data_IF_241538618437
#
_entry.id   IF_241538618437
#
_cell.length_a   1.000
_cell.length_b   1.000
_cell.length_c   1.000
_cell.angle_alpha   90.00
_cell.angle_beta   90.00
_cell.angle_gamma   90.00
#
_symmetry.space_group_name_H-M   'P 1'
#
loop_
_entity.id
_entity.type
_entity.pdbx_description
1 polymer ?
#
# COMPACT_ATOMS: atom_id res chain seq x y z
N UNK A 1 2.79 86.30 -16.73
CA UNK A 1 2.25 85.16 -15.72
C UNK A 1 2.23 83.99 -15.98
N UNK A 2 2.74 82.81 -14.87
CA UNK A 2 3.10 81.82 -15.33
C UNK A 2 1.85 80.60 -15.83
N UNK A 3 2.09 79.63 -16.31
CA UNK A 3 1.59 78.73 -16.45
C UNK A 3 1.44 77.51 -15.41
N UNK A 4 0.09 76.93 -15.51
CA UNK A 4 0.57 76.11 -14.16
C UNK A 4 0.56 74.67 -15.31
N UNK A 5 1.80 74.07 -14.54
CA UNK A 5 2.15 72.32 -15.14
C UNK A 5 1.38 71.51 -14.17
N UNK A 6 0.37 71.21 -14.50
CA UNK A 6 -0.54 69.94 -13.54
C UNK A 6 0.26 68.65 -13.79
N UNK A 7 0.98 67.90 -12.81
CA UNK A 7 2.18 66.93 -12.97
C UNK A 7 0.70 65.49 -12.51
N UNK A 8 0.39 64.87 -12.80
CA UNK A 8 -0.48 63.64 -12.18
C UNK A 8 0.61 62.30 -11.91
N UNK A 9 0.20 62.23 -10.77
CA UNK A 9 0.65 61.75 -10.03
C UNK A 9 0.38 60.19 -10.16
N UNK A 10 1.22 59.33 -11.05
CA UNK A 10 0.76 57.95 -11.28
C UNK A 10 1.20 56.83 -10.18
N UNK A 11 0.19 56.66 -8.96
CA UNK A 11 0.80 55.95 -7.57
C UNK A 11 0.19 54.43 -8.37
N UNK A 12 1.44 53.68 -8.88
CA UNK A 12 1.84 52.35 -9.25
C UNK A 12 1.54 51.44 -7.94
N UNK A 13 0.50 51.05 -7.81
CA UNK A 13 0.04 49.62 -6.80
C UNK A 13 1.05 48.76 -7.13
N UNK A 14 2.11 48.33 -6.52
CA UNK A 14 3.20 47.43 -6.58
C UNK A 14 2.39 46.09 -5.93
N UNK A 15 1.61 45.35 -6.16
CA UNK A 15 1.10 44.12 -5.70
C UNK A 15 2.44 42.84 -5.61
N UNK A 16 2.49 42.98 -4.46
CA UNK A 16 3.44 42.78 -3.74
C UNK A 16 2.80 40.51 -4.08
N UNK A 17 3.12 40.04 -4.77
CA UNK A 17 2.95 38.35 -5.00
C UNK A 17 3.48 37.76 -4.02
N UNK A 18 2.96 37.76 -2.88
CA UNK A 18 3.39 37.23 -1.45
C UNK A 18 3.54 35.18 -1.73
N UNK A 19 4.73 34.97 -2.28
CA UNK A 19 5.17 33.15 -2.64
C UNK A 19 4.25 32.67 -1.49
N UNK A 20 3.27 32.01 -1.98
CA UNK A 20 2.60 30.59 -1.16
C UNK A 20 3.52 30.24 -0.17
N UNK A 21 3.57 30.06 0.87
CA UNK A 21 4.36 30.35 2.06
C UNK A 21 4.31 27.98 1.98
N UNK A 22 5.75 27.61 0.51
CA UNK A 22 6.32 26.24 1.10
C UNK A 22 6.53 25.29 1.80
N UNK A 23 5.00 24.72 2.23
CA UNK A 23 5.77 24.07 3.67
C UNK A 23 6.97 23.56 3.89
N UNK A 24 8.04 24.04 4.44
CA UNK A 24 9.08 23.27 4.60
C UNK A 24 8.71 22.01 5.64
N UNK A 25 9.94 20.94 5.18
CA UNK A 25 9.93 19.79 5.58
C UNK A 25 10.20 19.87 6.45
N UNK A 26 9.39 19.66 7.75
CA UNK A 26 9.71 19.65 9.11
C UNK A 26 9.33 18.59 10.49
N UNK A 27 9.96 18.25 10.71
CA UNK A 27 9.95 17.01 12.27
C UNK A 27 10.03 15.75 11.11
N UNK A 28 10.28 15.35 10.24
CA UNK A 28 10.32 14.21 9.93
C UNK A 28 11.40 12.92 10.28
N UNK A 29 10.84 11.84 10.70
CA UNK A 29 11.83 10.98 11.57
C UNK A 29 12.11 9.99 9.99
N UNK A 30 13.13 9.33 9.88
CA UNK A 30 13.94 7.96 9.68
C UNK A 30 14.36 7.74 10.77
N UNK A 31 13.84 6.38 10.78
CA UNK A 31 14.40 4.93 11.93
C UNK A 31 14.93 3.77 10.55
N UNK A 32 16.13 3.50 10.73
CA UNK A 32 16.79 2.30 9.71
C UNK A 32 17.36 1.02 10.35
N UNK A 33 17.25 0.15 9.74
CA UNK A 33 17.80 -1.22 10.17
C UNK A 33 18.34 -1.79 8.58
N UNK A 34 19.43 -1.63 8.33
CA UNK A 34 19.73 -2.81 7.36
C UNK A 34 20.83 -3.94 7.93
N UNK A 35 20.58 -5.11 7.38
CA UNK A 35 21.08 -6.25 7.83
C UNK A 35 21.52 -6.77 7.04
N UNK A 36 23.08 -7.20 6.77
CA UNK A 36 23.31 -7.97 5.33
C UNK A 36 24.08 -7.05 4.34
N UNK A 37 24.06 -7.59 3.11
CA UNK A 37 25.15 -7.10 1.72
C UNK A 37 24.24 -6.54 0.71
N UNK A 38 24.88 -5.30 0.45
CA UNK A 38 24.36 -4.52 -1.01
C UNK A 38 22.29 -4.48 -0.75
N UNK A 39 22.37 -4.10 0.82
CA UNK A 39 20.83 -3.17 0.52
C UNK A 39 20.78 -1.43 0.60
N UNK A 40 19.76 -0.89 -0.01
CA UNK A 40 19.89 0.18 -0.48
C UNK A 40 18.41 0.20 -0.27
N UNK A 41 18.10 1.80 0.52
CA UNK A 41 16.90 2.38 1.10
C UNK A 41 17.07 4.08 0.53
N UNK A 42 16.44 4.68 -0.51
CA UNK A 42 16.24 5.92 -0.76
C UNK A 42 14.47 6.59 0.04
N UNK A 43 14.58 7.44 0.58
CA UNK A 43 13.87 8.22 1.14
C UNK A 43 13.72 9.54 0.81
N UNK A 44 12.54 9.68 0.43
CA UNK A 44 12.27 11.76 -0.26
C UNK A 44 10.96 11.71 0.73
N UNK A 45 11.74 12.80 1.77
CA UNK A 45 10.27 13.90 2.69
C UNK A 45 10.60 14.91 2.23
N UNK A 46 11.25 15.91 0.94
CA UNK A 46 11.64 17.05 1.39
C UNK A 46 10.39 18.04 0.87
N UNK A 47 8.80 17.30 0.74
CA UNK A 47 8.04 17.99 0.81
C UNK A 47 6.95 17.58 1.88
N UNK A 48 7.31 16.80 2.75
CA UNK A 48 6.54 16.10 4.23
C UNK A 48 6.94 16.88 5.34
N UNK A 49 5.91 16.88 6.42
CA UNK A 49 5.73 17.22 7.83
C UNK A 49 5.85 16.52 8.34
N UNK A 50 6.10 16.15 9.78
CA UNK A 50 5.94 14.82 10.74
C UNK A 50 5.43 14.13 10.34
N UNK A 51 6.33 13.53 9.07
CA UNK A 51 5.91 11.99 8.73
C UNK A 51 7.09 11.13 8.69
N UNK A 52 6.45 9.71 8.49
CA UNK A 52 7.88 9.02 9.37
C UNK A 52 7.70 7.70 8.71
N UNK A 53 9.26 7.06 8.32
CA UNK A 53 9.40 5.73 7.63
C UNK A 53 10.11 4.92 9.03
N UNK A 54 9.38 3.83 9.02
CA UNK A 54 10.12 3.19 10.23
C UNK A 54 9.32 1.49 10.24
N UNK A 55 9.70 0.63 11.33
CA UNK A 55 9.16 -0.59 11.46
C UNK A 55 7.82 -0.98 10.95
N UNK A 56 7.77 -2.49 10.70
CA UNK A 56 6.44 -2.90 10.71
C UNK A 56 6.91 -4.11 11.22
N UNK A 57 5.69 -4.82 11.61
CA UNK A 57 5.44 -6.16 12.10
C UNK A 57 4.48 -6.91 11.97
N UNK A 58 4.71 -8.17 11.20
CA UNK A 58 3.84 -8.86 10.32
C UNK A 58 3.64 -10.32 11.66
N UNK A 59 2.82 -10.80 11.19
CA UNK A 59 1.98 -12.13 11.80
C UNK A 59 1.21 -12.79 10.57
N UNK A 60 1.44 -14.51 11.04
CA UNK A 60 0.34 -15.03 9.82
C UNK A 60 -0.63 -15.36 11.00
N UNK A 61 -1.72 -15.11 10.38
CA UNK A 61 -3.05 -15.88 10.84
C UNK A 61 -3.95 -16.32 9.83
N UNK A 62 -4.24 -17.78 10.38
CA UNK A 62 -5.26 -18.34 9.83
C UNK A 62 -6.72 -18.15 9.88
N UNK A 63 -7.32 -17.73 8.25
CA UNK A 63 -9.05 -17.32 8.61
C UNK A 63 -9.49 -18.41 7.76
N UNK A 64 -10.58 -18.20 8.64
CA UNK A 64 -11.38 -19.67 8.16
C UNK A 64 -12.43 -19.30 7.09
N UNK A 65 -12.44 -19.66 5.84
CA UNK A 65 -13.67 -19.20 4.65
C UNK A 65 -14.97 -20.58 5.30
N UNK A 66 -16.00 -20.28 5.20
CA UNK A 66 -16.84 -20.63 5.34
C UNK A 66 -18.00 -20.58 4.09
N UNK A 67 -18.22 -21.54 3.52
CA UNK A 67 -18.97 -21.68 2.04
C UNK A 67 -20.33 -22.21 2.94
N UNK A 68 -21.31 -21.39 3.03
CA UNK A 68 -22.45 -22.09 3.08
C UNK A 68 -23.56 -21.86 2.06
N UNK A 69 -23.14 -22.99 1.23
CA UNK A 69 -24.42 -22.84 -0.29
C UNK A 69 -25.64 -23.42 0.23
N UNK A 70 -26.25 -22.96 0.46
CA UNK A 70 -28.10 -23.55 0.17
C UNK A 70 -28.80 -23.80 -0.87
N UNK A 71 -28.68 -24.88 -1.71
CA UNK A 71 -29.25 -25.37 -2.57
C UNK A 71 -30.82 -25.88 -2.37
N UNK A 72 -31.34 -24.74 -2.83
CA UNK A 72 -32.78 -24.85 -2.48
C UNK A 72 -33.20 -25.96 -3.12
N UNK A 73 -33.78 -27.01 -2.49
CA UNK A 73 -34.32 -28.36 -2.70
C UNK A 73 -35.62 -28.64 -4.32
N UNK A 74 -35.97 -27.42 -4.13
CA UNK A 74 -37.26 -27.50 -5.13
C UNK A 74 -36.47 -27.50 -7.15
N UNK A 75 -34.69 -27.01 -6.54
CA UNK A 75 -34.90 -26.97 -8.42
C UNK A 75 -34.32 -28.50 -9.36
N UNK A 76 -33.88 -29.50 -8.10
CA UNK A 76 -33.63 -30.63 -9.07
C UNK A 76 -34.49 -31.80 -9.22
N UNK A 77 -35.23 -31.70 -9.66
CA UNK A 77 -36.18 -33.12 -10.02
C UNK A 77 -35.18 -34.38 -10.27
N UNK A 78 -35.33 -35.65 -9.62
CA UNK A 78 -35.18 -36.80 -9.75
C UNK A 78 -33.32 -36.96 -9.28
N UNK A 79 -32.92 -37.42 -8.08
CA UNK A 79 -32.22 -38.54 -7.15
C UNK A 79 -30.72 -38.50 -8.55
N UNK A 80 -30.35 -37.40 -7.35
CA UNK A 80 -28.40 -38.22 -6.95
C UNK A 80 -27.95 -36.84 -6.43
N UNK A 81 -29.00 -35.90 -5.56
CA UNK A 81 -28.44 -34.25 -5.04
C UNK A 81 -27.64 -35.24 -3.07
N UNK A 82 -26.40 -34.93 -3.40
CA UNK A 82 -25.94 -34.63 -2.05
C UNK A 82 -24.45 -33.81 -2.79
N UNK A 83 -24.77 -32.12 -2.67
CA UNK A 83 -23.51 -31.31 -2.67
C UNK A 83 -23.11 -31.20 -1.05
N UNK A 84 -23.00 -31.73 -0.57
CA UNK A 84 -22.55 -31.37 0.91
C UNK A 84 -21.02 -30.91 0.67
N UNK A 85 -20.75 -29.86 0.27
CA UNK A 85 -19.18 -29.32 0.96
C UNK A 85 -19.56 -28.30 2.13
N UNK A 86 -19.88 -28.31 3.08
CA UNK A 86 -19.31 -27.70 4.74
C UNK A 86 -18.04 -28.22 4.62
N UNK A 87 -17.26 -27.44 3.84
CA UNK A 87 -15.51 -27.41 3.67
C UNK A 87 -15.13 -25.86 4.59
N UNK A 88 -14.56 -26.09 5.66
CA UNK A 88 -14.09 -24.89 6.04
C UNK A 88 -12.88 -24.80 5.52
N UNK A 89 -12.51 -23.82 4.48
CA UNK A 89 -10.73 -23.56 3.82
C UNK A 89 -9.99 -23.11 4.82
N UNK A 90 -9.35 -23.42 5.14
CA UNK A 90 -8.49 -22.58 6.05
C UNK A 90 -7.68 -21.35 4.98
N UNK A 91 -7.34 -20.23 4.92
CA UNK A 91 -6.29 -19.68 4.11
C UNK A 91 -5.48 -18.56 5.15
N UNK A 92 -4.19 -18.87 4.73
CA UNK A 92 -3.03 -18.11 5.72
C UNK A 92 -3.14 -16.85 5.12
N UNK A 93 -3.09 -15.88 6.29
CA UNK A 93 -3.37 -14.23 5.57
C UNK A 93 -2.06 -13.42 6.80
N UNK A 94 -1.76 -12.75 6.21
CA UNK A 94 -1.07 -12.07 7.00
C UNK A 94 -1.42 -10.88 7.56
N UNK A 95 -1.30 -10.85 8.61
CA UNK A 95 -1.63 -8.85 9.06
C UNK A 95 0.04 -8.28 9.68
N UNK A 96 -0.31 -7.49 9.46
CA UNK A 96 0.78 -5.90 9.31
C UNK A 96 0.34 -5.09 10.63
N UNK A 97 1.06 -4.54 10.94
CA UNK A 97 1.00 -3.35 12.34
C UNK A 97 2.03 -2.51 12.35
N UNK A 98 2.17 -1.15 12.16
CA UNK A 98 2.84 -0.26 12.27
C UNK A 98 3.30 -0.47 13.37
N UNK A 99 4.94 -0.37 13.70
CA UNK A 99 5.76 -0.11 14.61
C UNK A 99 6.53 1.30 14.86
N UNK A 100 6.15 2.32 14.02
CA UNK A 100 6.66 3.44 14.11
C UNK A 100 7.60 3.82 15.23
N UNK A 101 7.82 3.60 16.51
CA UNK A 101 9.12 3.42 17.58
C UNK A 101 10.20 2.39 16.85
N UNK A 102 9.66 1.11 15.86
CA UNK A 102 10.66 0.28 15.21
C UNK A 102 11.60 1.10 14.16
N UNK A 103 13.29 0.94 14.10
CA UNK A 103 13.12 0.96 12.44
C UNK A 103 12.49 0.09 11.28
N UNK A 104 12.91 0.52 10.14
CA UNK A 104 12.61 0.00 9.15
C UNK A 104 13.53 -0.73 8.64
N UNK A 105 13.07 -2.08 8.33
CA UNK A 105 14.51 -3.56 8.57
C UNK A 105 14.66 -3.32 6.84
N UNK A 106 15.53 -3.47 6.55
CA UNK A 106 15.93 -4.06 5.19
C UNK A 106 17.24 -5.36 6.00
N UNK A 107 16.54 -6.44 6.34
CA UNK A 107 17.41 -7.78 6.44
C UNK A 107 17.50 -8.63 5.13
N UNK A 108 18.94 -9.74 5.63
CA UNK A 108 19.39 -10.38 4.03
C UNK A 108 20.51 -9.47 3.44
N UNK A 109 20.48 -9.61 1.95
CA UNK A 109 21.06 -9.29 0.94
C UNK A 109 20.41 -8.53 -0.51
N UNK A 110 20.94 -7.68 -0.88
CA UNK A 110 20.24 -6.65 -2.60
C UNK A 110 18.59 -6.09 -2.09
N UNK A 111 18.50 -5.95 -0.87
CA UNK A 111 16.90 -5.46 -0.35
C UNK A 111 17.08 -4.26 -1.21
N UNK A 112 16.47 -3.67 -1.84
CA UNK A 112 16.18 -1.94 -2.32
C UNK A 112 14.39 -1.83 -2.09
N UNK A 113 14.35 -0.29 -1.48
CA UNK A 113 13.35 0.55 -1.77
C UNK A 113 13.25 2.08 -2.15
N UNK A 114 12.68 2.20 -2.80
CA UNK A 114 12.57 3.90 -3.01
C UNK A 114 11.11 4.05 -2.16
N UNK A 115 10.74 5.21 -1.33
CA UNK A 115 9.95 5.68 -0.60
C UNK A 115 9.84 7.22 -0.88
N UNK A 116 8.76 8.05 -0.83
CA UNK A 116 8.06 8.67 -0.96
C UNK A 116 7.26 10.00 -0.29
N UNK A 117 7.66 10.66 0.82
CA UNK A 117 6.08 11.16 1.52
C UNK A 117 6.17 12.65 0.92
N UNK A 118 5.06 13.08 0.99
CA UNK A 118 4.71 14.71 0.86
C UNK A 118 3.44 14.66 1.54
N UNK A 119 3.22 16.01 2.25
CA UNK A 119 1.89 16.35 3.01
C UNK A 119 2.51 15.74 4.28
N UNK A 120 1.42 15.89 5.39
CA UNK A 120 1.19 15.83 6.71
C UNK A 120 0.94 14.47 7.32
N UNK A 121 2.07 14.05 7.93
CA UNK A 121 1.32 12.98 9.44
C UNK A 121 1.90 11.34 8.26
N UNK A 122 2.55 11.73 7.25
CA UNK A 122 2.52 10.38 6.77
C UNK A 122 2.83 8.88 7.42
N UNK A 123 2.76 7.77 6.96
CA UNK A 123 3.80 6.66 7.37
C UNK A 123 3.95 6.19 6.80
N UNK A 124 5.19 5.20 6.55
CA UNK A 124 5.85 4.43 5.69
C UNK A 124 6.06 3.05 6.70
N UNK A 125 5.81 1.90 6.83
CA UNK A 125 5.81 0.75 7.79
C UNK A 125 6.87 0.14 6.46
N UNK A 126 8.08 -0.60 6.54
CA UNK A 126 8.67 -0.78 5.72
C UNK A 126 9.38 -2.57 6.58
N UNK A 127 9.30 -3.42 6.01
CA UNK A 127 10.30 -4.45 6.22
C UNK A 127 10.19 -5.80 5.15
N UNK A 128 11.45 -5.87 4.80
CA UNK A 128 12.61 -6.46 3.70
C UNK A 128 13.07 -7.64 4.18
N UNK A 129 12.87 -9.08 4.38
CA UNK A 129 13.84 -9.82 4.99
C UNK A 129 13.96 -10.80 3.33
N UNK A 130 14.78 -10.74 2.83
CA UNK A 130 15.23 -11.65 1.90
C UNK A 130 16.67 -12.67 2.96
N UNK A 131 16.76 -14.13 2.06
CA UNK A 131 17.69 -14.90 2.63
C UNK A 131 19.10 -14.23 2.35
N UNK A 132 20.03 -14.44 2.97
CA UNK A 132 21.56 -13.86 2.70
C UNK A 132 22.15 -14.00 1.75
N UNK A 133 21.61 -15.15 0.90
CA UNK A 133 22.11 -15.68 -0.07
C UNK A 133 21.26 -15.75 -1.40
N UNK A 134 20.00 -15.04 -0.96
CA UNK A 134 19.06 -14.78 -2.14
C UNK A 134 18.78 -13.43 -3.02
N UNK A 135 18.00 -13.15 -3.99
CA UNK A 135 17.34 -12.23 -5.08
C UNK A 135 16.92 -11.45 -3.74
N UNK A 136 17.55 -10.17 -3.81
CA UNK A 136 16.38 -9.36 -2.79
C UNK A 136 15.30 -8.87 -3.07
N UNK A 137 14.79 -8.31 -2.04
CA UNK A 137 12.93 -7.87 -2.79
C UNK A 137 13.20 -6.31 -2.98
N UNK A 138 12.32 -5.60 -3.90
CA UNK A 138 12.01 -4.38 -4.43
C UNK A 138 10.58 -3.85 -3.84
N UNK A 139 10.52 -2.65 -3.84
CA UNK A 139 9.30 -1.94 -2.63
C UNK A 139 10.13 -0.50 -3.93
N UNK A 140 8.31 0.09 -3.75
CA UNK A 140 8.57 1.44 -4.25
C UNK A 140 7.18 2.02 -3.62
N UNK A 141 7.35 2.76 -2.85
CA UNK A 141 6.19 3.53 -1.90
C UNK A 141 5.80 4.97 -2.34
N UNK A 142 5.02 5.47 -2.71
CA UNK A 142 4.48 7.15 -2.27
C UNK A 142 3.34 7.36 -1.53
N UNK A 143 3.60 7.91 -0.71
CA UNK A 143 2.53 8.57 0.22
C UNK A 143 1.92 9.91 0.30
N UNK A 144 0.84 10.40 0.10
CA UNK A 144 0.56 11.27 -0.31
C UNK A 144 -0.50 11.89 1.02
N UNK A 145 -0.02 13.15 1.84
CA UNK A 145 -0.85 13.31 2.85
C UNK A 145 -0.51 12.50 4.06
N UNK A 146 -1.69 12.25 5.33
CA UNK A 146 -1.55 11.78 6.66
C UNK A 146 -1.87 10.04 6.43
N UNK A 147 -1.71 9.36 5.41
CA UNK A 147 -1.97 7.80 4.66
C UNK A 147 -1.05 7.19 5.55
N UNK A 148 -1.29 6.12 5.44
CA UNK A 148 -0.30 4.73 5.81
C UNK A 148 -0.23 4.11 4.85
N UNK A 149 0.97 3.33 4.63
CA UNK A 149 1.60 2.47 3.27
C UNK A 149 2.39 1.39 4.17
N UNK A 150 2.00 0.26 4.37
CA UNK A 150 2.84 -1.07 4.83
C UNK A 150 3.14 -1.93 3.76
N UNK A 151 4.50 -2.15 3.54
CA UNK A 151 5.14 -2.99 2.95
C UNK A 151 5.90 -4.37 3.71
N UNK A 152 5.38 -5.23 3.56
CA UNK A 152 6.32 -6.47 4.04
C UNK A 152 6.61 -7.14 3.08
N UNK A 153 7.55 -8.04 2.69
CA UNK A 153 8.35 -9.07 1.95
C UNK A 153 8.97 -9.63 2.31
N UNK A 154 8.19 -10.69 2.88
CA UNK A 154 8.82 -12.14 3.83
C UNK A 154 9.71 -12.73 2.47
N UNK A 155 11.00 -13.54 2.14
CA UNK A 155 11.61 -14.22 0.93
C UNK A 155 12.32 -13.70 -0.15
N UNK A 156 11.99 -14.07 -0.71
CA UNK A 156 13.41 -13.30 -2.18
C UNK A 156 12.26 -13.20 -3.55
N UNK A 157 12.98 -11.95 -4.01
CA UNK A 157 12.45 -11.60 -5.44
C UNK A 157 11.16 -11.02 -5.18
N UNK A 158 10.71 -10.62 -4.17
CA UNK A 158 9.11 -9.93 -3.95
C UNK A 158 9.27 -8.49 -4.99
N UNK A 159 8.48 -8.17 -5.75
CA UNK A 159 8.09 -6.45 -5.92
C UNK A 159 7.06 -5.74 -5.35
N UNK A 160 6.89 -4.92 -5.01
CA UNK A 160 5.67 -3.76 -4.06
C UNK A 160 6.10 -2.88 -4.72
N UNK A 161 4.72 -2.11 -5.47
CA UNK A 161 4.37 -1.08 -5.50
C UNK A 161 3.30 -0.29 -4.38
N UNK A 162 3.34 0.52 -3.70
CA UNK A 162 2.18 0.95 -3.24
C UNK A 162 2.32 2.36 -3.41
N UNK A 163 1.07 3.02 -3.81
CA UNK A 163 0.23 4.36 -3.97
C UNK A 163 -0.51 4.44 -3.51
N UNK A 164 -0.53 5.69 -2.50
CA UNK A 164 -1.16 6.07 -1.23
C UNK A 164 -1.83 7.73 -1.55
N UNK A 165 -2.83 8.03 -2.18
CA UNK A 165 -3.29 9.16 -2.59
C UNK A 165 -3.80 10.19 -1.17
N UNK A 166 -3.87 11.36 -1.52
CA UNK A 166 -4.33 12.31 -0.32
C UNK A 166 -5.83 11.85 0.04
N UNK A 167 -5.63 11.85 1.07
CA UNK A 167 -6.99 11.49 1.97
C UNK A 167 -7.27 9.99 2.04
N UNK A 168 -6.48 9.36 1.55
CA UNK A 168 -6.48 7.54 1.92
C UNK A 168 -6.38 7.33 3.00
N UNK A 169 -6.57 6.47 3.61
CA UNK A 169 -6.38 6.43 5.07
C UNK A 169 -4.94 4.89 5.05
N UNK A 170 -5.16 3.81 3.84
CA UNK A 170 -4.54 2.95 4.32
C UNK A 170 -3.97 2.08 3.15
N UNK A 171 -2.77 1.97 2.41
CA UNK A 171 -2.09 0.75 1.09
C UNK A 171 -1.27 0.07 2.29
N UNK A 172 -1.71 -1.39 2.20
CA UNK A 172 -0.66 -2.41 2.82
C UNK A 172 -0.61 -3.65 1.54
N UNK A 173 0.46 -3.79 1.61
CA UNK A 173 0.98 -4.87 0.25
C UNK A 173 1.94 -6.11 2.01
N UNK A 174 1.35 -7.26 1.58
CA UNK A 174 2.19 -8.54 2.33
C UNK A 174 2.15 -9.14 1.65
N UNK A 175 3.62 -9.71 1.27
CA UNK A 175 4.26 -10.86 0.59
C UNK A 175 5.26 -11.92 1.04
N UNK A 176 5.04 -12.96 1.01
CA UNK A 176 5.61 -13.95 2.14
C UNK A 176 5.57 -15.28 0.74
N UNK A 177 6.88 -15.69 0.66
CA UNK A 177 7.23 -16.62 -0.16
C UNK A 177 8.73 -15.68 -1.45
N UNK A 178 8.57 -16.38 -2.42
CA UNK A 178 9.55 -15.89 -3.46
C UNK A 178 8.73 -15.88 -5.26
N UNK A 179 9.72 -14.30 -5.56
CA UNK A 179 8.90 -13.80 -7.08
C UNK A 179 7.35 -13.70 -7.03
N UNK A 180 6.65 -12.95 -6.02
CA UNK A 180 5.38 -12.25 -6.00
C UNK A 180 5.84 -10.68 -6.45
N UNK A 181 4.59 -10.23 -7.27
CA UNK A 181 4.85 -9.00 -7.78
C UNK A 181 3.45 -8.34 -7.47
N UNK A 182 3.35 -7.08 -6.91
CA UNK A 182 2.26 -6.37 -6.04
C UNK A 182 1.96 -4.94 -6.61
N UNK A 183 1.17 -4.58 -7.70
CA UNK A 183 0.52 -3.18 -7.33
C UNK A 183 -0.65 -2.57 -6.87
N UNK A 184 -0.53 -2.24 -6.23
CA UNK A 184 -1.60 -1.18 -4.70
C UNK A 184 -1.76 0.07 -5.15
N UNK A 185 -2.86 0.80 -5.67
CA UNK A 185 -3.06 2.07 -5.40
C UNK A 185 -4.51 2.12 -4.68
N UNK A 186 -4.14 3.45 -3.99
CA UNK A 186 -5.50 3.84 -3.02
C UNK A 186 -5.81 5.00 -3.53
N UNK A 187 -7.05 5.37 -3.76
CA UNK A 187 -7.45 6.97 -3.81
C UNK A 187 -9.04 6.82 -3.27
N UNK A 188 -9.24 8.06 -2.31
CA UNK A 188 -10.61 8.76 -2.17
C UNK A 188 -10.13 8.54 -0.47
N UNK A 189 -10.98 9.70 -0.09
CA UNK A 189 -11.02 9.79 1.68
C UNK A 189 -11.43 8.70 2.46
N UNK A 190 -10.96 8.24 3.22
CA UNK A 190 -11.03 7.54 3.98
C UNK A 190 -10.89 5.80 3.27
N UNK A 191 -10.11 5.95 1.85
CA UNK A 191 -9.80 4.64 1.09
C UNK A 191 -8.65 3.61 2.04
N UNK A 192 -9.35 2.54 1.90
CA UNK A 192 -8.19 1.43 2.24
C UNK A 192 -7.76 0.35 1.78
N UNK A 193 -7.14 -0.04 1.48
CA UNK A 193 -6.56 -1.21 0.07
C UNK A 193 -5.30 -2.30 1.21
N UNK A 194 -5.32 -3.28 0.40
CA UNK A 194 -4.65 -4.33 0.91
C UNK A 194 -4.26 -5.60 -0.04
N UNK A 195 -3.32 -5.83 0.08
CA UNK A 195 -2.89 -7.22 -0.95
C UNK A 195 -2.13 -7.81 -0.57
N UNK A 196 -2.55 -9.45 -0.12
CA UNK A 196 -1.54 -10.22 0.86
C UNK A 196 -1.34 -11.41 -0.46
N UNK A 197 -0.21 -11.55 -0.31
CA UNK A 197 0.46 -13.60 -1.23
C UNK A 197 1.11 -13.89 -0.63
N UNK A 198 0.33 -15.03 -0.17
CA UNK A 198 1.38 -16.61 0.70
C UNK A 198 1.64 -17.34 -0.82
N UNK A 199 2.74 -17.42 -0.92
CA UNK A 199 3.08 -18.20 -2.01
C UNK A 199 4.14 -17.81 -3.34
N UNK A 200 4.34 -18.57 -4.91
CA UNK A 200 5.44 -18.36 -5.60
C UNK A 200 4.55 -17.37 -6.60
N UNK A 201 5.51 -16.36 -7.06
CA UNK A 201 5.20 -16.01 -8.44
C UNK A 201 4.08 -15.87 -8.37
N UNK A 202 2.89 -15.38 -7.60
CA UNK A 202 1.81 -14.26 -7.72
C UNK A 202 1.99 -12.94 -8.21
N UNK A 203 1.23 -12.81 -8.97
CA UNK A 203 1.23 -11.30 -10.04
C UNK A 203 0.11 -10.44 -9.19
N UNK A 204 -0.05 -9.40 -8.76
CA UNK A 204 -1.29 -9.20 -8.72
C UNK A 204 -1.72 -7.59 -8.55
N UNK A 205 -2.78 -7.39 -9.24
CA UNK A 205 -2.73 -5.26 -9.06
C UNK A 205 -4.30 -5.30 -8.84
N UNK A 206 -4.11 -4.00 -7.16
CA UNK A 206 -5.51 -3.32 -7.19
C UNK A 206 -5.33 -1.95 -6.90
N UNK A 207 -6.92 -1.72 -7.80
CA UNK A 207 -6.95 -0.37 -7.36
C UNK A 207 -8.11 -0.24 -6.74
N UNK A 208 -8.64 0.67 -5.52
CA UNK A 208 -9.32 1.08 -4.80
C UNK A 208 -9.68 2.71 -5.22
N UNK A 209 -10.34 3.01 -5.08
CA UNK A 209 -11.15 3.91 -5.34
C UNK A 209 -12.79 4.33 -4.90
N UNK A 210 -12.85 5.39 -4.38
CA UNK A 210 -13.95 6.14 -3.68
C UNK A 210 -13.94 6.35 -2.60
N UNK A 211 -14.99 7.57 -2.15
CA UNK A 211 -14.46 7.54 -0.08
C UNK A 211 -15.45 6.31 0.44
N UNK A 212 -14.39 6.00 1.80
CA UNK A 212 -14.51 5.16 2.52
C UNK A 212 -14.96 3.89 2.10
N UNK A 213 -14.12 3.68 0.86
CA UNK A 213 -14.12 2.21 0.25
C UNK A 213 -13.03 1.41 0.53
N UNK A 214 -13.01 0.26 1.42
CA UNK A 214 -12.15 -0.74 1.71
C UNK A 214 -12.06 -1.81 0.37
N UNK A 215 -10.66 -2.39 0.13
CA UNK A 215 -10.77 -3.36 -0.40
C UNK A 215 -9.32 -4.21 0.03
N UNK A 216 -9.68 -5.74 -0.23
CA UNK A 216 -8.73 -6.62 0.22
C UNK A 216 -8.61 -7.51 -1.08
N UNK A 217 -7.39 -7.74 -1.26
CA UNK A 217 -6.76 -8.94 -2.41
C UNK A 217 -6.00 -10.26 -1.71
N UNK A 218 -6.68 -11.31 -1.52
CA UNK A 218 -5.90 -12.73 -1.06
C UNK A 218 -5.48 -13.75 -1.56
N UNK A 219 -4.64 -13.65 -2.13
CA UNK A 219 -4.24 -14.39 -2.72
C UNK A 219 -2.95 -15.74 -2.45
N UNK A 220 -3.55 -16.72 -2.65
CA UNK A 220 -2.43 -17.90 -2.07
C UNK A 220 -2.07 -19.01 -2.67
N UNK A 221 -0.74 -19.57 -2.93
CA UNK A 221 -0.19 -20.51 -4.11
C UNK A 221 0.83 -20.75 -4.98
N UNK A 222 0.50 -21.13 -6.31
CA UNK A 222 1.77 -20.73 -7.22
C UNK A 222 1.02 -20.37 -8.28
N UNK A 223 1.58 -19.12 -8.73
CA UNK A 223 1.52 -18.75 -10.05
C UNK A 223 1.98 -19.74 -11.17
N UNK A 224 1.44 -19.53 -12.30
CA UNK A 224 1.77 -20.42 -14.02
C UNK A 224 1.50 -18.52 -15.02
N UNK A 225 1.16 -17.57 -14.60
CA UNK A 225 0.57 -16.23 -15.32
C UNK A 225 -0.04 -15.21 -15.01
N UNK A 226 0.14 -14.24 -15.38
CA UNK A 226 -0.16 -12.72 -15.71
C UNK A 226 -1.83 -12.80 -14.95
N UNK A 227 -1.93 -11.80 -13.79
CA UNK A 227 -3.20 -11.91 -12.91
C UNK A 227 -3.93 -10.38 -13.99
N UNK A 228 -5.17 -10.65 -14.23
CA UNK A 228 -5.79 -9.30 -14.64
C UNK A 228 -5.82 -8.03 -13.31
N UNK A 229 -5.69 -6.86 -13.64
CA UNK A 229 -6.19 -6.06 -12.83
C UNK A 229 -7.10 -6.13 -11.92
N UNK A 230 -7.65 -6.06 -10.85
CA UNK A 230 -8.97 -5.76 -10.23
C UNK A 230 -8.57 -4.49 -9.57
N UNK A 231 -10.26 -3.66 -10.25
CA UNK A 231 -10.48 -2.19 -9.54
C UNK A 231 -11.98 -2.42 -8.71
N UNK A 232 -11.29 -2.24 -7.81
CA UNK A 232 -12.83 -1.61 -7.02
C UNK A 232 -13.27 -0.38 -6.84
N UNK A 233 -14.02 0.27 -6.96
CA UNK A 233 -14.66 1.61 -7.04
C UNK A 233 -16.19 1.39 -6.32
N UNK A 234 -16.20 2.01 -5.24
CA UNK A 234 -17.67 2.34 -4.47
C UNK A 234 -17.47 3.73 -3.59
N UNK A 235 -18.45 4.05 -3.07
CA UNK A 235 -18.68 4.86 -2.30
C UNK A 235 -19.26 4.73 -0.59
N UNK A 236 -18.89 3.48 -0.22
CA UNK A 236 -18.77 3.30 1.30
C UNK A 236 -18.54 1.38 1.24
N UNK A 237 -18.16 0.75 0.44
CA UNK A 237 -18.40 -0.55 0.06
C UNK A 237 -16.91 -1.21 0.62
N UNK A 238 -16.98 -2.51 1.45
CA UNK A 238 -15.81 -3.25 1.96
C UNK A 238 -16.06 -4.29 0.85
N UNK A 239 -14.98 -4.74 -0.19
CA UNK A 239 -14.97 -6.20 -0.60
C UNK A 239 -13.72 -6.64 -0.61
N UNK A 240 -13.79 -7.98 -0.22
CA UNK A 240 -12.88 -8.92 -0.17
C UNK A 240 -12.91 -9.60 -1.29
N UNK A 241 -11.81 -9.93 -2.02
CA UNK A 241 -11.70 -11.22 -3.28
C UNK A 241 -10.52 -11.58 -2.36
N UNK A 242 -11.05 -12.95 -2.47
CA UNK A 242 -10.01 -14.48 -2.19
C UNK A 242 -9.61 -14.93 -3.74
N UNK A 243 -8.60 -14.92 -4.06
CA UNK A 243 -8.10 -16.15 -5.18
C UNK A 243 -7.35 -17.09 -4.51
N UNK A 244 -7.93 -18.55 -4.86
CA UNK A 244 -6.85 -19.57 -4.20
C UNK A 244 -6.28 -20.25 -5.32
N UNK A 245 -5.42 -20.23 -5.66
CA UNK A 245 -4.95 -21.41 -6.95
C UNK A 245 -4.27 -22.93 -6.15
N UNK A 246 -4.52 -23.39 -6.48
CA UNK A 246 -3.72 -24.66 -6.08
C UNK A 246 -2.63 -25.36 -6.76
#
# INVERSE_FOLDING_TARGET
>A
MPSLICRTLAIASLAAILPAAQTMADSNILSILQEGGRNTLTVDQSQASDSKVGGLSISNTLDSLSLTGQLDAGALGTSNGTLITSGSRQMDVLRASSKAELPAVQDGSNNSATVTLSGSNGFVGLLQQSPLNGTGNRATVNVSGNGQALVGQLGGNNEAKAILGAGASQAAILQKGNGNFADLSVTGSNASGQINQIGNGLNNSLAVTGANTSAALIANGVSNGTSTPVTVQSNGASVTITQSKM
#
